data_IF_553125083566
#
_entry.id   IF_553125083566
#
_cell.length_a   1.000
_cell.length_b   1.000
_cell.length_c   1.000
_cell.angle_alpha   90.00
_cell.angle_beta   90.00
_cell.angle_gamma   90.00
#
_symmetry.space_group_name_H-M   'P 1'
#
loop_
_entity.id
_entity.type
_entity.pdbx_description
1 polymer ?
#
# COMPACT_ATOMS: atom_id res chain seq x y z
N UNK A 1 -23.36 -25.72 19.70
CA UNK A 1 -21.87 -24.46 19.24
C UNK A 1 -22.04 -23.75 18.49
N UNK A 2 -21.55 -22.85 18.76
CA UNK A 2 -21.39 -21.30 18.14
C UNK A 2 -20.45 -21.09 17.69
N UNK A 3 -20.55 -21.00 16.21
CA UNK A 3 -20.15 -20.43 15.11
C UNK A 3 -19.68 -18.69 15.12
N UNK A 4 -18.63 -18.62 15.51
CA UNK A 4 -18.22 -17.45 15.25
C UNK A 4 -17.26 -17.14 14.10
N UNK A 5 -18.12 -16.36 13.09
CA UNK A 5 -17.34 -16.03 11.96
C UNK A 5 -16.41 -15.77 12.18
N UNK A 6 -15.26 -16.48 11.60
CA UNK A 6 -13.71 -15.95 11.06
C UNK A 6 -13.99 -14.92 9.97
N UNK A 7 -14.38 -13.23 10.43
CA UNK A 7 -14.01 -12.74 9.61
C UNK A 7 -12.54 -12.78 9.80
N UNK A 8 -11.79 -13.32 9.12
CA UNK A 8 -10.34 -13.17 7.98
C UNK A 8 -10.67 -12.21 7.76
N UNK A 9 -10.14 -11.39 7.88
CA UNK A 9 -9.75 -9.91 7.16
C UNK A 9 -8.86 -10.00 6.62
N UNK A 10 -8.83 -10.73 5.23
CA UNK A 10 -7.36 -11.33 4.53
C UNK A 10 -6.90 -10.05 4.59
N UNK A 11 -5.97 -10.44 5.13
CA UNK A 11 -4.38 -9.00 4.87
C UNK A 11 -3.98 -9.25 3.32
N UNK A 12 -4.64 -9.78 2.50
CA UNK A 12 -4.67 -9.41 0.89
C UNK A 12 -4.40 -8.36 0.56
N UNK A 13 -5.21 -7.84 0.97
CA UNK A 13 -5.22 -6.13 0.46
C UNK A 13 -3.71 -5.87 1.12
N UNK A 14 -3.49 -5.76 1.72
CA UNK A 14 -2.05 -5.08 2.44
C UNK A 14 -1.06 -5.68 1.17
N UNK A 15 -1.34 -6.69 1.15
CA UNK A 15 0.01 -7.77 0.14
C UNK A 15 -0.11 -7.18 -1.23
N UNK A 16 -1.55 -6.69 -2.03
CA UNK A 16 -1.41 -6.66 -3.22
C UNK A 16 -1.31 -4.86 -3.42
N UNK A 17 -1.82 -4.34 -2.44
CA UNK A 17 -1.25 -2.96 -2.14
C UNK A 17 0.78 -2.88 -2.21
N UNK A 18 0.98 -3.58 -1.43
CA UNK A 18 2.32 -3.85 -1.55
C UNK A 18 2.86 -3.76 -3.13
N UNK A 19 2.67 -4.76 -3.09
CA UNK A 19 2.75 -5.14 -4.76
C UNK A 19 2.76 -3.70 -5.90
N UNK A 20 1.66 -3.39 -6.03
CA UNK A 20 1.15 -2.01 -6.75
C UNK A 20 2.22 -0.95 -6.36
N UNK A 21 2.68 -0.88 -5.01
CA UNK A 21 3.52 0.59 -4.88
C UNK A 21 4.76 0.28 -5.03
N UNK A 22 5.66 -1.35 -5.26
CA UNK A 22 6.54 -1.86 -5.33
C UNK A 22 6.93 -1.82 -7.02
N UNK A 23 5.84 -1.94 -7.58
CA UNK A 23 6.11 -1.85 -9.38
C UNK A 23 5.52 -0.78 -9.74
N UNK A 24 5.33 0.47 -9.16
CA UNK A 24 4.64 1.65 -9.73
C UNK A 24 5.75 2.39 -9.69
N UNK A 25 5.31 2.88 -11.18
CA UNK A 25 6.15 3.77 -12.02
C UNK A 25 6.21 4.87 -11.96
N UNK A 26 7.11 6.09 -12.21
CA UNK A 26 7.08 7.47 -11.70
C UNK A 26 5.63 8.34 -12.38
N UNK A 27 5.34 7.80 -13.67
CA UNK A 27 4.52 7.76 -14.71
C UNK A 27 2.61 7.60 -13.83
N UNK A 28 2.58 6.13 -13.88
CA UNK A 28 1.30 5.98 -12.94
C UNK A 28 1.34 6.96 -11.57
N UNK A 29 3.07 6.72 -11.08
CA UNK A 29 2.80 8.16 -9.82
C UNK A 29 2.11 9.46 -9.94
N UNK A 30 2.52 10.22 -11.11
CA UNK A 30 2.51 11.32 -11.60
C UNK A 30 0.89 11.55 -11.72
N UNK A 31 0.64 10.38 -12.81
CA UNK A 31 -1.39 10.34 -13.03
C UNK A 31 -2.01 10.09 -11.63
N UNK A 32 -1.44 9.76 -10.52
CA UNK A 32 -1.99 9.74 -9.44
C UNK A 32 -2.16 11.28 -8.30
N UNK A 33 -1.08 11.49 -8.92
CA UNK A 33 -1.20 12.96 -8.02
C UNK A 33 -0.09 12.67 -7.03
N UNK A 34 0.62 11.60 -7.15
CA UNK A 34 1.20 11.08 -5.82
C UNK A 34 2.94 11.77 -5.83
N UNK A 35 3.76 12.80 -4.86
CA UNK A 35 4.65 12.96 -4.98
C UNK A 35 6.17 12.29 -5.13
N UNK A 36 7.09 13.01 -5.81
CA UNK A 36 7.93 11.47 -6.07
C UNK A 36 8.64 11.16 -4.53
N UNK A 37 9.07 12.47 -3.35
CA UNK A 37 9.17 11.92 -2.42
C UNK A 37 8.29 11.39 -1.71
N UNK A 38 7.20 10.78 -1.12
CA UNK A 38 6.26 9.87 -1.15
C UNK A 38 6.51 8.85 -1.37
N UNK A 39 6.35 8.32 -2.76
CA UNK A 39 6.34 7.11 -3.65
C UNK A 39 7.68 6.45 -2.80
N UNK A 40 9.25 7.28 -3.11
CA UNK A 40 10.06 6.69 -2.82
C UNK A 40 10.02 6.43 -0.93
N UNK A 41 10.02 7.41 0.23
CA UNK A 41 9.62 6.94 1.32
C UNK A 41 9.02 5.58 0.93
N UNK A 42 8.15 5.31 0.71
CA UNK A 42 7.38 4.22 0.79
C UNK A 42 7.67 2.94 -0.26
N UNK A 43 8.78 3.04 -0.75
CA UNK A 43 8.99 2.27 -1.57
C UNK A 43 10.76 1.65 -0.66
N UNK A 44 11.32 2.78 0.09
CA UNK A 44 12.47 2.74 0.70
C UNK A 44 12.19 1.56 2.15
N UNK A 45 10.67 1.93 3.05
CA UNK A 45 10.80 1.20 3.69
C UNK A 45 9.83 0.13 3.81
N UNK A 46 9.76 -0.27 2.47
CA UNK A 46 8.97 -1.21 2.15
C UNK A 46 10.30 -2.51 1.89
N UNK A 47 11.38 -2.01 1.14
CA UNK A 47 12.62 -2.77 0.68
C UNK A 47 13.68 -3.12 2.46
N UNK A 48 12.95 -2.52 3.66
CA UNK A 48 13.88 -2.33 4.71
C UNK A 48 13.38 -3.01 5.79
N UNK A 49 11.96 -3.82 5.44
CA UNK A 49 10.80 -4.67 5.98
C UNK A 49 10.55 -3.74 7.32
N UNK A 50 10.78 -2.18 7.01
CA UNK A 50 10.50 -1.48 8.27
C UNK A 50 8.62 -1.36 8.36
N UNK A 51 8.34 -0.91 9.53
CA UNK A 51 6.77 -0.67 9.49
C UNK A 51 6.83 1.04 8.82
N UNK A 52 5.72 0.62 7.53
CA UNK A 52 5.49 2.38 7.51
C UNK A 52 3.82 2.79 7.32
N UNK A 53 4.07 3.85 7.67
CA UNK A 53 2.16 4.48 7.73
C UNK A 53 1.89 5.12 6.27
N UNK A 54 0.65 3.80 5.45
CA UNK A 54 0.65 5.07 4.34
C UNK A 54 -0.63 5.89 5.10
N UNK A 55 -0.64 7.01 4.57
CA UNK A 55 -1.79 7.95 4.85
C UNK A 55 -2.87 7.78 4.22
N UNK A 56 -4.06 8.00 4.38
CA UNK A 56 -5.61 7.80 3.81
C UNK A 56 -5.61 8.02 1.86
N UNK A 57 -5.26 9.63 2.28
CA UNK A 57 -4.72 10.29 0.96
C UNK A 57 -4.06 9.86 -0.10
N UNK A 58 -3.58 8.59 0.18
CA UNK A 58 -2.13 7.91 -0.55
C UNK A 58 -3.14 6.66 -0.92
N UNK A 59 -3.29 6.34 0.13
CA UNK A 59 -4.31 4.80 -0.29
C UNK A 59 -5.15 4.68 -0.94
N UNK A 60 -6.43 6.36 -1.36
CA UNK A 60 -7.47 6.16 -1.98
C UNK A 60 -6.97 6.74 -3.21
N UNK A 61 -5.78 6.87 -3.95
CA UNK A 61 -5.14 7.30 -5.01
C UNK A 61 -4.67 5.64 -5.45
N UNK A 62 -4.26 4.85 -4.85
CA UNK A 62 -3.86 3.74 -4.96
C UNK A 62 -4.73 2.27 -5.49
N UNK A 63 -6.03 2.62 -4.46
CA UNK A 63 -7.31 1.51 -4.64
C UNK A 63 -7.68 1.90 -5.48
#
# INVERSE_FOLDING_TARGET
MILFPEISLQRNDVVSLRKKIESMTPEERKQLGINKSTLWYIKKNLKNNKSFKIYDKVLTKIQ
#
